data_IF_301107465465
#
_entry.id   IF_301107465465
#
_cell.length_a   1.000
_cell.length_b   1.000
_cell.length_c   1.000
_cell.angle_alpha   90.00
_cell.angle_beta   90.00
_cell.angle_gamma   90.00
#
_symmetry.space_group_name_H-M   'P 1'
#
loop_
_entity.id
_entity.type
_entity.pdbx_description
1 polymer ?
#
# COMPACT_ATOMS: atom_id res chain seq x y z
N UNK A 1 6.54 9.78 -38.40
CA UNK A 1 5.87 9.20 -37.00
C UNK A 1 7.12 8.46 -36.23
N UNK A 2 7.75 9.14 -35.76
CA UNK A 2 8.54 8.75 -34.20
C UNK A 2 8.41 7.43 -34.01
N UNK A 3 8.52 6.26 -34.17
CA UNK A 3 8.21 5.15 -33.12
C UNK A 3 9.02 5.02 -31.83
N UNK A 4 9.08 5.73 -31.09
CA UNK A 4 9.08 6.22 -29.41
C UNK A 4 9.44 4.68 -29.24
N UNK A 5 11.16 4.85 -29.71
CA UNK A 5 11.32 2.96 -28.86
C UNK A 5 11.21 3.60 -27.13
N UNK A 6 10.80 2.02 -26.37
CA UNK A 6 10.61 2.05 -25.10
C UNK A 6 11.61 2.12 -24.55
N UNK A 7 11.72 3.16 -23.03
CA UNK A 7 12.74 3.05 -22.40
C UNK A 7 13.30 1.50 -21.60
N UNK A 8 14.41 1.77 -21.14
CA UNK A 8 14.90 0.82 -20.74
C UNK A 8 14.09 0.27 -19.40
N UNK A 9 13.47 1.27 -18.50
CA UNK A 9 12.37 0.93 -17.66
C UNK A 9 11.51 0.77 -17.87
N UNK A 10 10.35 0.66 -18.95
CA UNK A 10 9.61 0.21 -19.43
C UNK A 10 9.62 -1.30 -20.19
N UNK A 11 10.87 -1.54 -20.79
CA UNK A 11 11.34 -2.84 -21.26
C UNK A 11 11.13 -3.44 -19.95
N UNK A 12 11.61 -3.21 -18.52
CA UNK A 12 12.11 -4.12 -17.52
C UNK A 12 10.71 -4.47 -16.85
N UNK A 13 9.88 -3.36 -16.88
CA UNK A 13 8.50 -3.48 -16.05
C UNK A 13 7.75 -4.75 -17.12
N UNK A 14 7.74 -4.02 -18.61
CA UNK A 14 7.13 -5.69 -19.23
C UNK A 14 7.60 -6.97 -18.99
N UNK A 15 8.87 -6.96 -19.34
CA UNK A 15 9.59 -8.44 -19.29
C UNK A 15 8.91 -8.99 -17.83
N UNK A 16 9.11 -8.58 -16.86
CA UNK A 16 8.80 -8.59 -15.04
C UNK A 16 6.69 -9.38 -15.29
N UNK A 17 6.32 -8.17 -15.79
CA UNK A 17 4.79 -8.57 -16.25
C UNK A 17 4.41 -9.82 -17.05
N UNK A 18 4.98 -10.03 -17.91
CA UNK A 18 5.21 -11.41 -18.83
C UNK A 18 5.80 -12.55 -17.89
N UNK A 19 6.54 -12.27 -17.18
CA UNK A 19 7.27 -13.39 -16.40
C UNK A 19 6.56 -14.14 -15.14
N UNK A 20 5.23 -12.93 -14.66
CA UNK A 20 4.50 -13.03 -13.59
C UNK A 20 3.22 -13.57 -13.96
N UNK A 21 2.61 -12.91 -15.14
CA UNK A 21 1.65 -13.70 -15.75
C UNK A 21 1.53 -15.28 -16.35
N UNK A 22 3.07 -15.72 -16.38
CA UNK A 22 3.28 -16.96 -16.65
C UNK A 22 3.72 -17.59 -14.91
N UNK A 23 3.65 -16.80 -14.13
CA UNK A 23 3.32 -17.48 -12.56
C UNK A 23 2.05 -17.94 -12.34
N UNK A 24 1.98 -19.34 -11.99
CA UNK A 24 0.56 -19.62 -11.66
C UNK A 24 0.31 -19.49 -9.86
N UNK A 25 1.23 -19.91 -9.70
CA UNK A 25 1.61 -19.56 -7.50
C UNK A 25 1.26 -18.48 -7.32
N UNK A 26 0.26 -17.95 -6.35
CA UNK A 26 -0.20 -16.72 -5.84
C UNK A 26 1.02 -17.08 -4.75
N UNK A 27 2.07 -17.78 -3.76
CA UNK A 27 2.98 -17.24 -3.31
C UNK A 27 4.35 -17.50 -3.71
N UNK A 28 4.92 -16.93 -3.73
CA UNK A 28 6.06 -16.33 -4.58
C UNK A 28 7.42 -16.63 -3.39
N UNK A 29 8.04 -17.78 -3.58
CA UNK A 29 9.45 -17.71 -2.58
C UNK A 29 10.33 -16.64 -3.46
N UNK A 30 11.47 -16.56 -2.21
CA UNK A 30 12.37 -15.29 -3.02
C UNK A 30 13.26 -15.61 -3.66
N UNK A 31 13.53 -16.77 -4.16
CA UNK A 31 14.07 -17.51 -4.69
C UNK A 31 13.72 -17.59 -6.14
N UNK A 32 12.24 -18.06 -6.36
CA UNK A 32 11.79 -17.90 -7.67
C UNK A 32 11.63 -16.32 -8.36
N UNK A 33 11.34 -15.41 -6.83
CA UNK A 33 11.14 -13.68 -7.26
C UNK A 33 12.56 -13.50 -7.83
N UNK A 34 13.36 -13.69 -7.32
CA UNK A 34 14.72 -13.79 -8.11
C UNK A 34 15.25 -13.85 -9.43
N UNK A 35 14.68 -15.29 -9.74
CA UNK A 35 15.09 -15.81 -11.05
C UNK A 35 13.75 -15.24 -11.72
N UNK A 36 12.60 -14.74 -11.75
CA UNK A 36 11.77 -13.95 -12.60
C UNK A 36 12.42 -11.69 -12.69
N UNK A 37 13.21 -12.02 -11.77
CA UNK A 37 14.49 -10.82 -11.90
C UNK A 37 13.77 -9.29 -11.17
N UNK A 38 13.44 -9.77 -9.70
CA UNK A 38 12.78 -9.18 -8.42
C UNK A 38 13.98 -9.57 -7.76
N UNK A 39 14.55 -8.43 -7.22
CA UNK A 39 15.30 -8.53 -6.16
C UNK A 39 15.00 -8.13 -4.77
N UNK A 40 14.23 -9.31 -4.09
CA UNK A 40 14.01 -8.98 -2.66
C UNK A 40 14.91 -8.71 -1.94
N UNK A 41 14.61 -7.49 -0.71
CA UNK A 41 15.90 -7.23 0.27
C UNK A 41 14.62 -6.85 1.46
N UNK A 42 15.20 -6.95 2.67
CA UNK A 42 14.45 -7.20 3.76
C UNK A 42 14.70 -4.94 3.76
N UNK A 43 13.04 -4.82 4.23
CA UNK A 43 12.89 -3.13 4.83
C UNK A 43 12.53 -3.45 6.22
N UNK A 44 14.00 -2.84 6.96
CA UNK A 44 13.54 -2.29 8.31
C UNK A 44 13.01 -1.32 8.44
N UNK A 45 11.97 -1.08 9.43
CA UNK A 45 11.33 -0.06 9.50
C UNK A 45 11.10 0.80 11.14
N UNK A 46 12.73 0.05 11.53
CA UNK A 46 12.93 0.55 12.76
C UNK A 46 14.09 2.00 12.80
N UNK A 47 14.54 1.17 11.17
CA UNK A 47 15.62 2.97 11.10
C UNK A 47 15.66 3.25 9.85
N UNK A 48 15.00 4.54 9.09
CA UNK A 48 14.74 5.24 8.49
C UNK A 48 15.37 4.92 6.89
N UNK A 49 15.97 4.07 7.03
CA UNK A 49 16.75 3.54 5.29
C UNK A 49 16.16 3.51 4.54
N UNK A 50 15.27 4.35 3.42
CA UNK A 50 14.60 3.80 2.60
C UNK A 50 14.67 5.18 1.61
N UNK A 51 15.21 4.50 0.69
CA UNK A 51 15.63 5.15 -0.56
C UNK A 51 14.87 6.56 -1.40
N UNK A 52 13.50 6.01 -1.02
CA UNK A 52 12.31 6.87 -1.39
C UNK A 52 11.65 7.26 -0.80
N UNK A 53 11.06 7.23 0.40
CA UNK A 53 10.10 7.22 0.83
C UNK A 53 10.78 7.50 2.76
N UNK A 54 10.61 8.56 3.30
CA UNK A 54 10.51 9.01 4.41
C UNK A 54 9.38 9.03 5.15
N UNK A 55 9.12 8.16 6.25
CA UNK A 55 7.78 7.97 6.93
C UNK A 55 7.52 9.23 7.79
N UNK A 56 6.56 10.27 7.87
CA UNK A 56 6.34 11.07 9.11
C UNK A 56 7.39 10.83 10.51
N UNK A 57 7.56 11.47 11.59
CA UNK A 57 8.33 11.04 12.42
C UNK A 57 7.46 10.84 13.52
N UNK A 58 7.75 10.21 14.46
CA UNK A 58 7.07 10.66 15.85
C UNK A 58 7.20 11.74 16.50
N UNK A 59 8.19 12.70 16.34
CA UNK A 59 8.02 14.60 16.68
C UNK A 59 7.17 15.08 15.42
N UNK A 60 7.37 14.44 14.42
CA UNK A 60 5.85 15.03 13.70
C UNK A 60 4.64 14.46 13.85
N UNK A 61 4.35 13.55 14.81
CA UNK A 61 3.31 13.02 15.25
C UNK A 61 3.11 13.61 16.41
N UNK A 62 3.58 14.37 17.62
CA UNK A 62 3.66 14.65 18.23
C UNK A 62 3.24 16.21 18.19
N UNK A 63 3.83 16.81 16.67
CA UNK A 63 3.24 18.16 16.81
C UNK A 63 1.84 18.17 16.56
N UNK A 64 1.02 17.63 15.95
CA UNK A 64 0.29 17.45 16.05
C UNK A 64 -1.17 16.35 16.65
N UNK A 65 -0.97 16.21 17.66
CA UNK A 65 -1.43 15.87 18.63
C UNK A 65 -3.12 15.40 18.36
N UNK A 66 -3.77 14.29 18.71
CA UNK A 66 -5.00 13.56 18.60
C UNK A 66 -6.11 14.49 19.01
N UNK A 67 -6.77 15.19 18.87
CA UNK A 67 -7.94 16.10 19.89
C UNK A 67 -8.58 14.95 21.12
N UNK A 68 -8.14 15.10 21.81
CA UNK A 68 -8.63 13.87 22.77
C UNK A 68 -10.05 14.21 23.29
N UNK A 69 -10.68 15.42 22.99
CA UNK A 69 -12.12 15.39 23.36
C UNK A 69 -13.10 14.80 22.68
N UNK A 70 -12.62 14.96 21.34
CA UNK A 70 -13.73 14.59 19.63
C UNK A 70 -13.30 13.07 20.18
N UNK A 71 -12.07 12.28 20.31
CA UNK A 71 -11.69 10.68 20.48
C UNK A 71 -12.79 10.34 21.77
N UNK A 72 -13.07 10.81 22.89
CA UNK A 72 -13.74 11.11 23.66
C UNK A 72 -15.29 10.33 23.10
N UNK A 73 -15.48 11.49 22.42
CA UNK A 73 -16.79 11.37 22.41
C UNK A 73 -17.21 10.60 20.65
N UNK A 74 -16.24 10.42 20.16
CA UNK A 74 -16.37 9.82 18.63
C UNK A 74 -16.28 8.12 19.64
N UNK A 75 -15.77 7.71 20.28
CA UNK A 75 -15.55 6.37 20.89
C UNK A 75 -17.30 6.08 21.38
N UNK A 76 -17.64 7.11 22.46
CA UNK A 76 -18.85 6.86 23.13
C UNK A 76 -19.67 6.57 21.98
N UNK A 77 -19.99 7.08 20.78
CA UNK A 77 -20.82 6.96 19.95
C UNK A 77 -20.37 5.40 18.88
N UNK A 78 -19.51 5.37 18.71
CA UNK A 78 -18.84 4.24 17.65
C UNK A 78 -17.43 3.93 18.38
N UNK A 79 -17.92 3.19 19.08
CA UNK A 79 -16.85 1.91 20.04
C UNK A 79 -15.44 1.33 18.54
N UNK A 80 -15.93 1.20 18.29
CA UNK A 80 -15.53 -0.05 16.58
C UNK A 80 -14.61 0.81 15.77
N UNK A 81 -14.73 2.30 15.63
CA UNK A 81 -14.40 3.12 15.01
C UNK A 81 -12.71 2.89 14.62
N UNK A 82 -12.52 2.71 15.59
CA UNK A 82 -10.65 2.80 16.14
C UNK A 82 -10.03 1.28 16.03
N UNK A 83 -10.98 0.06 16.35
CA UNK A 83 -10.49 -0.60 16.67
C UNK A 83 -10.83 -1.95 15.50
N UNK A 84 -10.16 -2.63 15.70
CA UNK A 84 -10.21 -3.96 14.51
C UNK A 84 -10.94 -5.10 16.07
N UNK A 85 -12.31 -5.74 15.37
CA UNK A 85 -12.31 -6.95 16.06
C UNK A 85 -10.82 -7.86 16.25
N UNK A 86 -10.82 -8.56 17.27
CA UNK A 86 -9.93 -9.22 17.67
C UNK A 86 -9.96 -10.59 17.05
N UNK A 87 -8.80 -11.47 16.26
CA UNK A 87 -9.09 -12.26 15.87
C UNK A 87 -8.85 -13.34 16.62
N UNK A 88 -9.91 -14.51 16.76
CA UNK A 88 -9.94 -15.67 17.33
C UNK A 88 -10.21 -16.66 16.65
N UNK A 89 -9.14 -17.64 16.53
CA UNK A 89 -9.06 -19.08 15.62
C UNK A 89 -10.25 -19.91 15.81
N UNK A 90 -10.27 -19.95 17.00
CA UNK A 90 -11.73 -20.98 16.74
C UNK A 90 -12.83 -20.26 16.43
N UNK A 91 -13.24 -19.34 17.34
CA UNK A 91 -14.60 -18.89 16.54
C UNK A 91 -14.30 -18.45 14.99
N UNK A 92 -12.99 -18.24 13.95
CA UNK A 92 -13.09 -18.38 12.86
C UNK A 92 -13.01 -19.31 12.25
N UNK A 93 -12.86 -20.64 12.57
CA UNK A 93 -12.66 -21.95 12.09
C UNK A 93 -14.69 -22.78 12.34
N UNK A 94 -14.92 -22.32 13.43
CA UNK A 94 -16.43 -22.32 13.65
C UNK A 94 -17.10 -21.55 12.50
N UNK A 95 -16.65 -20.36 12.66
CA UNK A 95 -17.48 -19.47 11.63
C UNK A 95 -17.67 -19.85 9.72
N UNK A 96 -16.90 -20.51 9.17
CA UNK A 96 -16.90 -21.34 8.48
C UNK A 96 -17.82 -22.53 7.84
N UNK A 97 -18.53 -23.26 9.04
CA UNK A 97 -19.02 -24.06 9.10
C UNK A 97 -20.91 -23.72 9.58
N UNK A 98 -21.19 -22.22 10.11
CA UNK A 98 -22.11 -21.40 10.53
C UNK A 98 -23.06 -21.47 9.52
N UNK A 99 -24.19 -22.14 9.78
CA UNK A 99 -25.89 -21.76 9.01
C UNK A 99 -25.45 -20.21 8.83
N UNK A 100 -25.30 -19.40 9.55
CA UNK A 100 -25.33 -18.01 9.48
C UNK A 100 -23.93 -17.40 8.38
N UNK A 101 -25.14 -16.99 6.73
CA UNK A 101 -24.13 -16.40 5.84
C UNK A 101 -23.33 -15.26 6.66
N UNK A 102 -23.81 -14.09 7.34
CA UNK A 102 -23.38 -13.03 7.90
C UNK A 102 -21.91 -13.72 8.89
N UNK A 103 -22.08 -14.48 9.62
CA UNK A 103 -20.71 -15.20 10.62
C UNK A 103 -19.88 -15.63 9.45
N UNK A 104 -20.19 -16.22 8.06
CA UNK A 104 -18.96 -16.61 7.40
C UNK A 104 -18.44 -15.40 6.73
N UNK A 105 -19.10 -14.45 6.21
CA UNK A 105 -18.67 -13.22 5.92
C UNK A 105 -17.71 -12.42 6.87
N UNK A 106 -18.37 -12.23 7.70
CA UNK A 106 -17.74 -11.38 8.99
C UNK A 106 -16.65 -12.38 9.51
N UNK A 107 -16.22 -13.39 9.50
CA UNK A 107 -14.97 -14.36 9.92
C UNK A 107 -14.33 -14.45 8.75
N UNK A 108 -14.45 -13.90 7.37
CA UNK A 108 -13.99 -14.06 6.27
C UNK A 108 -12.77 -13.17 6.14
N UNK A 109 -11.47 -13.46 5.33
CA UNK A 109 -10.53 -13.08 4.99
C UNK A 109 -10.58 -11.01 4.68
N UNK A 110 -11.42 -11.44 4.10
CA UNK A 110 -11.56 -10.14 3.00
C UNK A 110 -12.22 -9.22 4.01
N UNK A 111 -13.24 -9.51 5.13
CA UNK A 111 -13.98 -9.03 6.15
C UNK A 111 -12.83 -8.64 7.02
N UNK A 112 -11.55 -9.06 8.02
CA UNK A 112 -10.63 -9.28 8.81
C UNK A 112 -9.75 -8.46 7.83
N UNK A 113 -9.44 -8.38 6.92
CA UNK A 113 -8.22 -7.24 6.15
C UNK A 113 -9.17 -6.30 6.16
N UNK A 114 -10.40 -5.85 5.51
CA UNK A 114 -10.79 -4.87 5.39
C UNK A 114 -11.41 -3.92 6.78
N UNK A 115 -11.71 -4.32 7.90
CA UNK A 115 -11.59 -3.64 8.74
C UNK A 115 -10.09 -2.92 9.48
N UNK A 116 -9.38 -3.15 8.96
CA UNK A 116 -7.73 -2.97 9.43
C UNK A 116 -8.15 -1.73 8.64
N UNK A 117 -8.03 -1.51 7.33
CA UNK A 117 -8.53 -0.64 5.99
C UNK A 117 -9.18 0.46 6.55
N UNK A 118 -10.52 0.03 7.34
CA UNK A 118 -11.23 1.12 7.44
C UNK A 118 -10.77 1.82 8.91
N UNK A 119 -9.80 1.05 10.08
CA UNK A 119 -9.01 1.64 10.56
C UNK A 119 -8.34 2.94 10.64
N UNK A 120 -7.18 2.43 9.15
CA UNK A 120 -6.30 3.52 8.82
C UNK A 120 -6.98 4.45 8.00
N UNK A 121 -8.16 4.15 7.71
CA UNK A 121 -8.86 5.25 6.99
C UNK A 121 -9.31 6.06 7.99
N UNK A 122 -9.89 5.90 9.00
CA UNK A 122 -10.19 6.48 9.86
C UNK A 122 -9.49 7.19 10.93
N UNK A 123 -7.90 6.56 11.03
CA UNK A 123 -7.07 7.35 11.42
C UNK A 123 -6.68 8.87 10.60
N UNK A 124 -6.36 8.73 9.52
CA UNK A 124 -5.88 9.14 8.77
C UNK A 124 -6.82 10.22 8.15
N UNK A 125 -8.05 10.18 7.92
CA UNK A 125 -9.01 10.99 7.08
C UNK A 125 -10.13 11.49 8.57
N UNK A 126 -10.07 10.69 9.49
CA UNK A 126 -11.54 10.95 10.03
C UNK A 126 -11.12 12.08 11.73
N UNK A 127 -10.02 11.12 11.90
CA UNK A 127 -9.06 11.71 13.35
C UNK A 127 -8.49 13.04 13.30
N UNK A 128 -9.85 13.63 13.86
CA UNK A 128 -9.29 15.33 14.13
C UNK A 128 -7.99 15.65 14.99
N UNK A 129 -7.21 16.29 14.72
CA UNK A 129 -5.53 16.97 15.15
C UNK A 129 -5.74 18.07 15.99
N UNK A 130 -5.17 18.47 16.56
CA UNK A 130 -4.79 20.03 17.28
C UNK A 130 -3.28 20.60 16.11
N UNK A 131 -3.22 22.10 16.57
CA UNK A 131 -2.24 22.75 16.00
C UNK A 131 -2.54 22.69 14.63
N UNK A 132 -3.09 22.44 13.76
CA UNK A 132 -3.32 22.21 12.44
C UNK A 132 -3.32 23.44 11.44
N UNK A 133 -2.21 23.22 10.47
CA UNK A 133 -1.50 24.16 9.73
C UNK A 133 -3.24 25.25 9.00
N UNK A 134 -3.10 26.35 9.62
CA UNK A 134 -4.20 27.61 9.01
C UNK A 134 -4.58 27.73 7.58
N UNK A 135 -5.80 26.89 7.33
CA UNK A 135 -6.36 26.62 5.89
C UNK A 135 -6.32 25.50 5.60
N UNK A 136 -5.83 24.21 6.84
CA UNK A 136 -5.76 23.15 6.03
C UNK A 136 -6.94 22.17 7.10
N UNK A 137 -7.69 21.48 6.38
CA UNK A 137 -8.16 20.64 7.11
C UNK A 137 -8.15 19.83 8.47
N UNK A 138 -8.68 19.06 9.26
CA UNK A 138 -8.30 18.97 10.50
C UNK A 138 -7.48 17.58 10.83
N UNK A 139 -7.79 16.68 9.51
CA UNK A 139 -6.97 15.07 9.46
C UNK A 139 -5.27 14.93 9.27
N UNK A 140 -4.93 14.11 9.24
CA UNK A 140 -3.24 13.67 8.64
C UNK A 140 -3.72 14.02 7.41
N UNK A 141 -4.60 13.25 6.59
CA UNK A 141 -4.38 13.49 4.86
C UNK A 141 -4.91 15.01 4.37
N UNK A 142 -5.00 16.06 5.52
CA UNK A 142 -4.87 17.26 5.07
C UNK A 142 -3.76 18.31 5.12
N UNK A 143 -2.79 17.51 5.54
CA UNK A 143 -1.45 17.97 5.68
C UNK A 143 -0.35 17.28 5.19
N UNK A 144 -0.97 16.46 4.19
CA UNK A 144 -0.15 16.01 3.29
C UNK A 144 -0.02 16.09 2.02
N UNK A 145 0.92 16.14 1.40
CA UNK A 145 1.17 16.07 -0.20
C UNK A 145 0.72 15.52 -0.89
N UNK A 146 -0.36 14.68 -0.57
CA UNK A 146 -0.62 13.22 -1.07
C UNK A 146 -1.99 13.25 -1.79
N UNK A 147 -2.85 13.46 -3.03
CA UNK A 147 -4.08 12.52 -3.05
C UNK A 147 -4.42 11.60 -3.75
N UNK A 148 -5.52 11.41 -3.73
CA UNK A 148 -5.90 10.39 -3.72
C UNK A 148 -6.61 10.19 -5.34
N UNK A 149 -5.86 8.84 -5.79
CA UNK A 149 -5.91 8.98 -7.22
C UNK A 149 -8.06 8.63 -7.95
N UNK A 150 -8.59 9.20 -7.28
CA UNK A 150 -10.34 8.80 -7.63
C UNK A 150 -10.96 9.40 -9.10
N UNK A 151 -10.30 11.10 -9.17
CA UNK A 151 -10.42 11.02 -10.40
C UNK A 151 -10.59 10.37 -11.75
N UNK A 152 -10.88 10.65 -13.14
CA UNK A 152 -10.13 10.04 -14.44
C UNK A 152 -9.03 10.35 -14.55
N UNK A 153 -7.64 9.94 -13.96
CA UNK A 153 -5.93 10.41 -14.13
C UNK A 153 -5.76 8.39 -14.68
N UNK A 154 -4.79 8.60 -15.16
CA UNK A 154 -3.88 7.77 -15.30
C UNK A 154 -3.33 6.45 -14.39
N UNK A 155 -3.43 6.76 -13.57
CA UNK A 155 -3.31 6.41 -12.06
C UNK A 155 -4.21 5.11 -12.20
N UNK A 156 -4.99 5.82 -12.06
CA UNK A 156 -6.67 5.32 -11.80
C UNK A 156 -6.95 3.88 -12.08
N UNK A 157 -6.23 3.85 -13.27
CA UNK A 157 -6.60 2.25 -13.75
C UNK A 157 -5.60 1.54 -13.45
N UNK A 158 -4.61 1.50 -12.29
CA UNK A 158 -4.01 0.87 -11.76
C UNK A 158 -4.95 -0.09 -10.51
N UNK A 159 -6.13 0.49 -10.18
CA UNK A 159 -7.65 -0.29 -9.19
C UNK A 159 -7.86 -1.38 -9.85
N UNK A 160 -7.45 -1.66 -11.23
CA UNK A 160 -7.99 -2.91 -11.79
C UNK A 160 -6.31 -3.59 -12.32
N UNK A 161 -6.25 -5.04 -12.13
CA UNK A 161 -5.55 -5.94 -12.83
C UNK A 161 -7.20 -7.35 -13.62
N UNK A 162 -6.96 -7.05 -14.63
CA UNK A 162 -7.63 -7.78 -15.39
C UNK A 162 -7.20 -8.49 -16.66
N UNK A 163 -5.86 -9.21 -16.00
CA UNK A 163 -4.84 -9.95 -17.33
C UNK A 163 -5.06 -11.29 -16.55
N UNK A 164 -5.49 -12.12 -17.16
CA UNK A 164 -5.63 -13.73 -16.94
C UNK A 164 -4.43 -13.86 -17.39
N UNK A 165 -3.91 -14.64 -16.16
CA UNK A 165 -4.11 -15.56 -15.09
C UNK A 165 -4.84 -14.53 -13.67
N UNK A 166 -4.41 -13.23 -13.78
CA UNK A 166 -4.57 -12.53 -12.41
C UNK A 166 -5.52 -11.39 -12.45
N UNK A 167 -6.73 -11.37 -11.25
CA UNK A 167 -7.83 -10.92 -11.20
C UNK A 167 -8.06 -10.41 -10.02
N UNK A 168 -8.49 -9.21 -10.42
CA UNK A 168 -9.39 -8.44 -8.62
C UNK A 168 -9.87 -9.21 -8.00
N UNK A 169 -10.24 -10.17 -8.08
CA UNK A 169 -10.38 -11.42 -6.81
C UNK A 169 -9.87 -11.94 -5.86
N UNK A 170 -8.49 -11.73 -6.37
CA UNK A 170 -7.38 -12.50 -5.11
C UNK A 170 -7.25 -11.27 -4.49
N UNK A 171 -7.26 -10.02 -4.87
CA UNK A 171 -6.56 -8.52 -4.28
C UNK A 171 -7.14 -7.16 -4.87
N UNK A 172 -7.00 -6.50 -3.80
CA UNK A 172 -7.60 -5.32 -4.40
C UNK A 172 -7.13 -3.96 -3.94
N UNK A 173 -6.93 -3.03 -4.85
CA UNK A 173 -6.68 -1.83 -4.31
C UNK A 173 -7.48 -1.19 -3.58
N UNK A 174 -7.69 -0.41 -2.47
CA UNK A 174 -8.38 -0.06 -1.58
C UNK A 174 -7.75 1.84 -2.07
N UNK A 175 -7.01 2.15 -1.79
CA UNK A 175 -5.91 3.67 -0.83
C UNK A 175 -5.06 3.40 -2.60
N UNK A 176 -5.01 4.71 -3.42
CA UNK A 176 -3.76 4.79 -4.23
C UNK A 176 -3.79 5.94 -4.43
N UNK A 177 -2.22 6.55 -4.11
CA UNK A 177 -2.29 8.07 -4.02
C UNK A 177 -0.99 8.48 -4.88
N UNK A 178 -1.20 9.55 -5.13
CA UNK A 178 0.01 10.34 -6.27
C UNK A 178 0.42 11.77 -5.76
N UNK A 179 1.26 12.30 -5.91
CA UNK A 179 1.62 13.78 -5.22
C UNK A 179 1.00 14.73 -5.66
N UNK A 180 -0.17 15.66 -5.00
CA UNK A 180 -1.07 16.29 -6.10
C UNK A 180 -0.60 17.68 -6.81
N UNK A 181 1.05 17.26 -6.80
CA UNK A 181 1.51 18.35 -8.08
C UNK A 181 2.31 18.11 -8.90
N UNK A 182 1.87 16.78 -8.86
CA UNK A 182 3.16 15.95 -9.90
C UNK A 182 4.46 16.19 -9.91
N UNK A 183 5.12 16.76 -8.87
CA UNK A 183 6.47 17.12 -9.28
C UNK A 183 7.17 15.73 -8.33
N UNK A 184 6.57 14.69 -8.32
CA UNK A 184 7.31 13.45 -7.47
C UNK A 184 6.50 12.44 -8.43
N UNK A 185 7.38 11.74 -8.86
CA UNK A 185 6.91 10.30 -9.57
C UNK A 185 6.05 9.05 -8.84
N UNK A 186 6.40 9.39 -6.99
CA UNK A 186 6.09 8.21 -6.01
C UNK A 186 4.46 8.05 -6.11
N UNK A 187 4.61 6.84 -5.54
CA UNK A 187 2.70 6.22 -5.31
C UNK A 187 2.95 5.79 -4.47
N UNK A 188 1.49 5.60 -3.58
CA UNK A 188 1.62 5.03 -2.42
C UNK A 188 0.13 4.30 -2.39
N UNK A 189 0.18 3.25 -2.37
CA UNK A 189 -0.95 1.85 -2.20
C UNK A 189 -1.15 1.32 -1.07
N UNK A 190 -2.67 0.92 -0.71
CA UNK A 190 -3.01 0.40 0.34
C UNK A 190 -3.60 -0.99 -0.42
N UNK A 191 -3.47 -2.19 -0.38
CA UNK A 191 -3.65 -3.40 -1.02
C UNK A 191 -3.86 -4.50 -0.22
N UNK A 192 -5.22 -5.25 -0.35
CA UNK A 192 -6.09 -6.41 0.45
C UNK A 192 -5.92 -7.26 -0.39
N UNK A 193 -5.22 -8.30 0.23
CA UNK A 193 -5.09 -9.61 -0.43
C UNK A 193 -5.82 -10.78 0.29
N UNK A 194 -6.89 -11.99 -0.54
CA UNK A 194 -7.44 -12.59 -0.01
C UNK A 194 -7.35 -13.95 -0.17
N UNK A 195 -6.40 -14.28 -0.39
CA UNK A 195 -5.48 -15.68 -0.33
C UNK A 195 -5.97 -16.18 1.14
N UNK A 196 -6.27 -17.79 0.88
CA UNK A 196 -6.26 -18.32 2.23
C UNK A 196 -5.14 -18.81 2.82
N UNK A 197 -4.11 -18.75 2.08
CA UNK A 197 -3.06 -19.59 2.10
C UNK A 197 -2.57 -18.52 3.44
N UNK A 198 -1.64 -19.27 4.26
CA UNK A 198 -0.49 -18.23 5.08
C UNK A 198 0.45 -17.74 4.68
N UNK A 199 0.25 -16.69 4.93
CA UNK A 199 1.52 -15.43 4.48
C UNK A 199 2.35 -15.78 5.50
N UNK A 200 3.63 -15.25 5.18
CA UNK A 200 5.63 -15.51 5.84
C UNK A 200 6.12 -14.68 5.38
N UNK A 201 7.32 -14.07 6.32
CA UNK A 201 8.22 -13.33 6.04
C UNK A 201 9.40 -13.89 4.56
N UNK A 202 8.94 -14.79 4.07
CA UNK A 202 9.84 -15.53 2.94
C UNK A 202 8.81 -15.63 1.34
N UNK A 203 8.01 -15.44 1.84
CA UNK A 203 7.34 -15.40 0.27
C UNK A 203 7.14 -13.82 0.31
N UNK A 204 6.69 -13.77 -1.17
CA UNK A 204 5.60 -12.46 -1.89
C UNK A 204 5.03 -12.92 -2.61
N UNK A 205 3.71 -12.38 -2.73
CA UNK A 205 2.34 -12.65 -3.21
C UNK A 205 2.46 -12.27 -4.56
N UNK A 206 1.82 -12.99 -5.44
CA UNK A 206 1.97 -12.73 -7.07
C UNK A 206 1.41 -11.12 -7.12
N UNK A 207 0.18 -11.14 -6.64
CA UNK A 207 -0.81 -9.86 -7.08
C UNK A 207 0.43 -8.69 -5.78
N UNK A 208 1.09 -9.11 -4.84
CA UNK A 208 1.36 -7.77 -4.05
C UNK A 208 2.49 -7.35 -5.66
N UNK A 209 3.49 -8.27 -6.14
CA UNK A 209 4.44 -7.77 -7.48
C UNK A 209 3.75 -6.99 -8.52
N UNK A 210 2.17 -7.87 -9.45
CA UNK A 210 1.59 -7.36 -10.09
C UNK A 210 1.21 -5.61 -9.83
N UNK A 211 0.80 -5.46 -8.61
CA UNK A 211 0.08 -4.18 -8.46
C UNK A 211 1.30 -3.13 -8.36
N UNK A 212 2.64 -3.74 -7.52
CA UNK A 212 4.16 -2.65 -8.44
C UNK A 212 4.34 -2.30 -9.30
N UNK A 213 3.92 -3.28 -10.30
CA UNK A 213 4.63 -3.76 -12.02
C UNK A 213 3.63 -2.37 -12.47
N UNK A 214 2.27 -2.60 -12.46
CA UNK A 214 1.37 -2.23 -12.72
C UNK A 214 1.24 -0.65 -12.36
N UNK A 215 1.67 -0.14 -11.27
CA UNK A 215 2.04 1.09 -11.14
C UNK A 215 2.50 1.66 -11.72
N UNK A 216 4.10 1.32 -11.77
CA UNK A 216 5.06 2.04 -12.45
C UNK A 216 4.90 1.62 -13.59
N UNK A 217 4.28 0.77 -14.47
CA UNK A 217 4.07 0.98 -15.90
C UNK A 217 3.05 1.84 -16.17
N UNK A 218 2.00 2.56 -15.66
CA UNK A 218 1.22 3.48 -15.78
C UNK A 218 1.79 4.81 -15.75
N UNK A 219 2.45 4.79 -14.60
CA UNK A 219 3.40 6.37 -14.64
C UNK A 219 4.70 6.46 -15.27
N UNK A 220 5.35 5.27 -15.60
CA UNK A 220 6.11 5.49 -17.01
C UNK A 220 5.74 5.42 -18.48
N UNK A 221 4.27 5.49 -18.52
CA UNK A 221 3.39 5.98 -19.74
C UNK A 221 2.89 6.79 -19.78
N UNK A 222 2.66 7.37 -18.51
CA UNK A 222 2.05 8.87 -18.52
C UNK A 222 3.10 10.04 -19.29
N UNK A 223 4.24 9.68 -18.86
CA UNK A 223 5.39 10.36 -19.57
C UNK A 223 5.58 11.82 -18.58
N UNK A 224 4.96 12.08 -17.61
CA UNK A 224 4.83 13.19 -16.59
C UNK A 224 6.50 13.50 -16.09
N UNK A 225 7.21 12.48 -16.33
CA UNK A 225 8.49 12.48 -15.14
C UNK A 225 9.64 12.27 -16.07
N UNK A 226 10.79 12.63 -16.27
CA UNK A 226 12.16 12.15 -16.90
C UNK A 226 12.43 10.88 -16.59
N UNK A 227 12.99 10.27 -17.92
CA UNK A 227 12.83 8.63 -18.26
C UNK A 227 13.63 8.12 -17.67
N UNK A 228 15.04 8.92 -16.95
CA UNK A 228 15.81 8.20 -16.26
C UNK A 228 15.56 8.36 -15.00
N UNK A 229 14.28 9.08 -14.08
CA UNK A 229 14.00 9.66 -12.78
C UNK A 229 13.47 7.93 -12.44
N UNK A 230 13.54 7.00 -10.79
CA UNK A 230 13.35 6.84 -10.28
C UNK A 230 11.47 6.34 -10.69
N UNK A 231 10.55 5.56 -10.57
CA UNK A 231 9.52 5.76 -10.42
C UNK A 231 8.50 4.93 -9.51
N UNK A 232 9.31 5.03 -7.86
CA UNK A 232 9.12 4.31 -6.72
C UNK A 232 8.04 4.40 -6.14
N UNK A 233 7.03 3.04 -5.71
CA UNK A 233 5.89 2.24 -5.56
C UNK A 233 6.23 2.09 -3.67
N UNK A 234 5.27 2.62 -3.32
CA UNK A 234 5.22 1.94 -1.75
C UNK A 234 3.90 1.62 -1.48
N UNK A 235 3.49 0.13 -0.95
CA UNK A 235 2.55 -1.12 -1.10
C UNK A 235 2.49 -0.88 0.65
N UNK A 236 1.43 -0.53 0.62
CA UNK A 236 1.09 -1.53 2.40
C UNK A 236 -0.03 -2.86 1.82
N UNK A 237 0.59 -3.95 2.16
CA UNK A 237 -0.08 -4.80 1.78
C UNK A 237 -0.82 -5.48 3.02
N UNK A 238 -2.01 -5.90 2.67
CA UNK A 238 -2.47 -6.51 4.17
C UNK A 238 -3.12 -8.11 3.51
N UNK A 239 -2.97 -9.00 4.45
CA UNK A 239 -2.80 -9.96 4.06
C UNK A 239 -3.43 -10.63 5.47
N UNK A 240 -4.16 -11.84 5.10
CA UNK A 240 -4.91 -12.94 6.25
C UNK A 240 -4.26 -13.57 7.47
N UNK A 241 -4.81 -13.82 8.36
CA UNK A 241 -6.30 -13.15 8.50
C UNK A 241 -6.46 -11.92 9.47
N UNK A 242 -5.36 -11.34 9.87
CA UNK A 242 -5.17 -9.66 9.86
C UNK A 242 -3.77 -9.22 10.16
N UNK A 243 -3.09 -9.75 9.49
CA UNK A 243 -1.56 -9.24 8.93
C UNK A 243 -1.58 -7.90 8.04
N UNK A 244 -0.34 -7.13 7.95
CA UNK A 244 -0.04 -6.82 6.88
C UNK A 244 1.73 -6.10 7.01
N UNK A 245 2.07 -5.92 5.78
CA UNK A 245 3.46 -5.12 6.34
C UNK A 245 3.76 -4.22 4.95
N UNK A 246 5.01 -3.12 5.00
CA UNK A 246 5.10 -2.41 4.07
C UNK A 246 6.09 -2.91 2.71
N UNK A 247 5.95 -2.81 1.92
CA UNK A 247 6.68 -3.18 0.13
C UNK A 247 6.94 -1.90 -0.02
N UNK A 248 8.36 -1.37 -0.50
CA UNK A 248 8.19 -0.85 -1.55
C UNK A 248 8.86 -0.81 -2.90
N UNK A 249 9.12 -0.24 -3.85
CA UNK A 249 9.82 -1.03 -5.30
C UNK A 249 10.20 0.35 -5.95
N UNK A 250 11.22 0.32 -6.94
CA UNK A 250 11.92 0.74 -7.49
C UNK A 250 12.85 -0.18 -8.77
N UNK A 251 12.83 0.82 -9.85
CA UNK A 251 14.06 0.30 -10.87
C UNK A 251 15.31 0.71 -10.20
N UNK A 252 16.61 -0.10 -10.57
CA UNK A 252 17.93 1.00 -9.64
C UNK A 252 18.40 0.79 -10.98
N UNK A 253 17.77 1.53 -12.17
CA UNK A 253 18.94 2.15 -13.18
C UNK A 253 19.40 0.74 -14.14
N UNK A 254 19.31 -0.23 -13.50
CA UNK A 254 19.67 -1.45 -13.87
C UNK A 254 18.40 -2.38 -14.65
N UNK A 255 18.25 -3.33 -15.49
CA UNK A 255 17.27 -3.98 -15.18
C UNK A 255 16.57 -4.94 -14.39
N UNK A 256 16.37 -4.51 -13.16
CA UNK A 256 16.36 -5.05 -11.72
C UNK A 256 15.10 -4.39 -11.23
N UNK A 257 14.28 -4.98 -10.82
CA UNK A 257 13.55 -4.46 -10.25
C UNK A 257 13.38 -4.76 -8.60
N UNK A 258 13.99 -3.70 -7.86
CA UNK A 258 14.25 -3.81 -6.53
C UNK A 258 12.54 -4.39 -5.70
N UNK A 259 12.38 -4.83 -4.35
CA UNK A 259 11.39 -5.28 -3.83
C UNK A 259 11.78 -5.50 -2.62
N UNK A 260 11.88 -4.02 -2.03
CA UNK A 260 12.29 -4.05 -0.24
C UNK A 260 11.12 -4.27 0.53
N UNK A 261 11.20 -4.99 1.43
CA UNK A 261 9.61 -5.78 2.38
C UNK A 261 10.24 -5.94 4.01
N UNK A 262 9.49 -5.04 4.10
CA UNK A 262 9.35 -5.35 6.29
C UNK A 262 8.83 -7.04 6.22
N UNK A 263 8.98 -6.87 7.73
CA UNK A 263 8.25 -8.34 8.21
C UNK A 263 6.69 -8.47 8.13
N UNK A 264 6.11 -9.40 8.42
CA UNK A 264 4.41 -9.25 8.71
C UNK A 264 4.25 -8.74 10.09
N UNK A 265 3.37 -8.00 10.56
CA UNK A 265 3.07 -7.26 11.73
C UNK A 265 1.51 -7.76 11.59
N UNK A 266 1.21 -7.91 13.11
CA UNK A 266 0.04 -8.76 13.60
C UNK A 266 -1.07 -7.36 13.74
N UNK A 267 -2.67 -7.65 13.57
CA UNK A 267 -3.30 -6.62 13.72
C UNK A 267 -4.52 -7.34 14.35
N UNK A 268 -4.52 -8.76 14.89
CA UNK A 268 -5.09 -9.47 15.52
C UNK A 268 -5.83 -9.15 17.22
N UNK A 269 -4.83 -8.15 17.30
CA UNK A 269 -5.14 -7.61 18.69
C UNK A 269 -5.19 -6.16 18.50
N UNK A 270 -5.47 -5.42 19.54
CA UNK A 270 -5.92 -3.95 19.45
C UNK A 270 -4.70 -3.43 19.80
N UNK A 271 -4.05 -3.64 21.14
CA UNK A 271 -2.95 -4.07 21.74
C UNK A 271 -1.72 -4.46 21.06
N UNK A 272 -0.74 -3.17 20.93
CA UNK A 272 0.04 -3.26 20.23
C UNK A 272 0.01 -3.51 18.67
N UNK A 273 -1.35 -3.32 18.22
CA UNK A 273 -1.59 -3.14 16.56
C UNK A 273 -0.33 -1.74 16.04
N UNK A 274 0.08 -1.94 15.01
CA UNK A 274 0.82 -1.02 14.69
C UNK A 274 0.60 0.43 13.61
N UNK A 275 -0.89 0.49 14.22
CA UNK A 275 -1.59 1.50 12.91
C UNK A 275 -0.93 2.68 12.70
N UNK A 276 -0.17 3.48 13.98
CA UNK A 276 0.27 4.48 14.31
C UNK A 276 1.46 4.52 13.03
N UNK A 277 2.51 2.97 13.45
CA UNK A 277 3.42 2.87 11.83
C UNK A 277 2.77 2.95 10.80
N UNK A 278 1.72 2.07 10.03
CA UNK A 278 1.37 2.23 8.98
C UNK A 278 0.77 3.67 8.22
N UNK A 279 0.01 4.22 9.33
CA UNK A 279 -0.73 5.61 9.01
C UNK A 279 0.92 6.65 8.59
N UNK A 280 1.96 6.77 9.32
CA UNK A 280 2.97 7.37 9.06
C UNK A 280 3.92 6.68 7.70
N UNK A 281 3.65 5.40 7.51
CA UNK A 281 3.86 5.04 6.42
C UNK A 281 3.29 5.33 4.70
N UNK A 282 2.17 5.35 5.14
CA UNK A 282 0.82 5.90 4.20
C UNK A 282 1.07 7.39 3.61
N UNK A 283 1.17 8.16 4.81
CA UNK A 283 1.70 9.56 4.44
C UNK A 283 2.93 10.05 4.57
N UNK A 284 4.13 8.82 4.44
CA UNK A 284 5.30 9.11 4.30
C UNK A 284 5.54 10.72 2.95
N UNK A 285 7.23 10.96 3.43
CA UNK A 285 7.51 11.98 2.38
C UNK A 285 8.06 11.46 0.76
N UNK A 286 7.72 12.33 0.28
CA UNK A 286 8.78 11.28 -1.21
C UNK A 286 10.21 12.02 -1.01
N UNK A 287 11.24 11.09 -0.63
CA UNK A 287 12.91 11.55 -1.13
C UNK A 287 13.26 10.95 -1.79
N UNK A 288 14.66 11.23 -2.31
CA UNK A 288 15.69 10.46 -3.51
C UNK A 288 15.71 10.60 -4.67
N UNK A 289 14.63 11.55 -5.24
CA UNK A 289 14.32 11.73 -6.26
C UNK A 289 14.15 13.53 -6.56
N UNK A 290 14.65 14.17 -7.27
CA UNK A 290 14.72 15.56 -7.79
C UNK A 290 13.08 16.20 -8.35
N UNK A 291 12.78 17.19 -8.25
CA UNK A 291 11.36 17.38 -8.19
C UNK A 291 11.37 18.02 -9.60
N UNK A 292 10.29 17.20 -10.38
CA UNK A 292 10.26 18.03 -11.56
C UNK A 292 9.31 19.10 -11.71
N UNK A 293 9.60 19.68 -12.67
CA UNK A 293 8.97 20.66 -13.18
C UNK A 293 7.29 20.52 -13.39
N UNK A 294 6.73 21.25 -12.56
CA UNK A 294 4.97 20.62 -12.86
C UNK A 294 5.22 20.90 -14.38
N UNK A 295 4.05 20.03 -14.49
CA UNK A 295 3.42 19.92 -16.43
C UNK A 295 2.19 20.40 -15.66
N UNK A 296 1.79 21.96 -16.73
CA UNK A 296 0.98 22.89 -16.77
C UNK A 296 0.15 21.44 -17.04
N UNK A 297 -1.42 21.12 -16.80
CA UNK A 297 -2.27 20.06 -17.39
C UNK A 297 -3.25 21.21 -18.40
#
# INVERSE_FOLDING_TARGET
>A
MSTNSRTRAQRCVEARWKRLLGCKDEAISLESALRMGFYATKLDLEHPSSDFFEPLTDEYMQNYPVLTETVAAMESKQPEMYKVEEYNPETAEAAKVSESVLDRIAWSTSSRVQQITLVLKNLIYHLPRENTPQGTGPSLANFSIWCQACRPVPLSDAFYINDPPLTDRAAKIRLLFEVETYVYPHIIMLVEHYTPEPVTDHILLRHELAFLIRAMEIRLDEGCFPKDQPQPVLMVSLVGPQHGRIIQAHIDGTPRMVVAYSRLYSFEKNEGAPFDLFCRWLLANPVGVEPAQAKEK
#
